data_IF_767151012252
#
_entry.id   IF_767151012252
#
_cell.length_a   1.000
_cell.length_b   1.000
_cell.length_c   1.000
_cell.angle_alpha   90.00
_cell.angle_beta   90.00
_cell.angle_gamma   90.00
#
_symmetry.space_group_name_H-M   'P 1'
#
loop_
_entity.id
_entity.type
_entity.pdbx_description
1 polymer ?
#
# COMPACT_ATOMS: atom_id res chain seq x y z
N UNK A 1 -32.73 -32.71 -24.08
CA UNK A 1 -32.84 -32.52 -22.76
C UNK A 1 -31.53 -32.38 -22.46
N UNK A 2 -30.70 -33.38 -22.34
CA UNK A 2 -29.77 -33.43 -21.57
C UNK A 2 -28.31 -32.95 -22.28
N UNK A 3 -28.37 -32.41 -23.27
CA UNK A 3 -27.52 -31.69 -24.81
C UNK A 3 -27.12 -30.41 -23.74
N UNK A 4 -28.70 -29.90 -23.46
CA UNK A 4 -28.83 -28.69 -23.12
C UNK A 4 -28.00 -28.17 -22.02
N UNK A 5 -28.54 -29.61 -20.76
CA UNK A 5 -27.66 -29.13 -19.40
C UNK A 5 -26.22 -29.25 -19.12
N UNK A 6 -25.36 -29.95 -20.30
CA UNK A 6 -24.21 -29.90 -20.59
C UNK A 6 -23.44 -28.94 -20.91
N UNK A 7 -24.34 -28.21 -22.14
CA UNK A 7 -23.71 -26.81 -22.33
C UNK A 7 -23.91 -25.84 -21.09
N UNK A 8 -25.19 -25.82 -20.61
CA UNK A 8 -24.96 -24.90 -19.47
C UNK A 8 -24.07 -24.95 -18.49
N UNK A 9 -24.02 -26.64 -17.99
CA UNK A 9 -23.04 -26.53 -17.09
C UNK A 9 -21.21 -25.95 -17.48
N UNK A 10 -20.78 -26.64 -18.70
CA UNK A 10 -19.40 -25.82 -19.08
C UNK A 10 -19.71 -24.54 -19.37
N UNK A 11 -20.51 -24.23 -19.60
CA UNK A 11 -21.08 -22.32 -19.58
C UNK A 11 -20.62 -21.30 -18.39
N UNK A 12 -21.16 -22.29 -17.45
CA UNK A 12 -20.86 -22.15 -15.72
C UNK A 12 -19.18 -22.41 -15.33
N UNK A 13 -18.99 -23.50 -16.07
CA UNK A 13 -17.61 -23.28 -15.36
C UNK A 13 -16.11 -22.34 -15.69
N UNK A 14 -16.49 -22.21 -17.50
CA UNK A 14 -15.86 -21.14 -17.43
C UNK A 14 -16.15 -19.30 -17.24
N UNK A 15 -16.95 -18.94 -16.77
CA UNK A 15 -17.31 -17.68 -15.97
C UNK A 15 -16.49 -17.88 -14.59
N UNK A 16 -16.07 -19.12 -13.73
CA UNK A 16 -15.72 -19.45 -12.60
C UNK A 16 -14.00 -19.31 -12.95
N UNK A 17 -13.17 -18.14 -13.69
CA UNK A 17 -12.68 -17.84 -13.65
C UNK A 17 -12.47 -16.65 -12.46
N UNK A 18 -12.20 -17.07 -11.52
CA UNK A 18 -11.73 -15.91 -10.41
C UNK A 18 -11.07 -14.78 -10.74
N UNK A 19 -11.85 -13.57 -10.65
CA UNK A 19 -11.39 -12.43 -10.94
C UNK A 19 -10.46 -12.45 -9.50
N UNK A 20 -8.95 -11.85 -9.32
CA UNK A 20 -8.65 -11.63 -8.30
C UNK A 20 -9.61 -10.88 -7.25
N UNK A 21 -9.76 -10.97 -5.83
CA UNK A 21 -10.53 -10.39 -5.29
C UNK A 21 -9.59 -8.35 -5.12
N UNK A 22 -8.42 -8.69 -5.12
CA UNK A 22 -7.94 -7.10 -5.42
C UNK A 22 -7.10 -6.81 -6.70
N UNK A 23 -7.66 -7.15 -7.71
CA UNK A 23 -7.47 -6.88 -8.92
C UNK A 23 -7.44 -5.13 -8.96
N UNK A 24 -8.70 -4.84 -8.94
CA UNK A 24 -8.85 -3.16 -9.02
C UNK A 24 -8.17 -2.65 -7.99
N UNK A 25 -7.73 -2.86 -6.74
CA UNK A 25 -7.03 -2.08 -6.04
C UNK A 25 -5.81 -2.20 -6.72
N UNK A 26 -4.75 -3.07 -7.27
CA UNK A 26 -3.56 -3.70 -7.80
C UNK A 26 -3.55 -3.15 -8.78
N UNK A 27 -4.33 -2.35 -10.20
CA UNK A 27 -4.78 -1.48 -11.05
C UNK A 27 -4.56 -0.57 -10.46
N UNK A 28 -4.92 0.11 -9.40
CA UNK A 28 -5.14 1.43 -8.68
C UNK A 28 -3.44 1.94 -8.47
N UNK A 29 -3.29 1.03 -7.55
CA UNK A 29 -1.80 1.28 -7.12
C UNK A 29 -0.76 1.12 -8.47
N UNK A 30 -0.91 0.64 -9.24
CA UNK A 30 -0.03 0.37 -10.43
C UNK A 30 0.17 1.91 -11.27
N UNK A 31 -1.14 2.46 -11.29
CA UNK A 31 -1.35 3.57 -12.01
C UNK A 31 -0.90 4.82 -11.21
N UNK A 32 -0.69 4.80 -9.58
CA UNK A 32 -0.35 6.10 -9.01
C UNK A 32 1.05 5.62 -8.66
N UNK A 33 1.82 4.64 -8.57
CA UNK A 33 3.13 4.49 -8.74
C UNK A 33 3.66 4.86 -9.87
N UNK A 34 2.55 4.43 -11.28
CA UNK A 34 3.30 5.06 -12.21
C UNK A 34 3.22 6.44 -12.59
N UNK A 35 2.33 7.25 -11.71
CA UNK A 35 2.50 8.25 -11.78
C UNK A 35 3.49 9.49 -11.34
N UNK A 36 3.51 8.44 -9.83
CA UNK A 36 4.58 9.23 -9.07
C UNK A 36 6.35 8.98 -9.61
N UNK A 37 6.32 7.89 -10.46
CA UNK A 37 7.63 7.79 -11.17
C UNK A 37 7.65 8.75 -12.36
N UNK A 38 6.47 9.55 -12.98
CA UNK A 38 6.85 10.75 -13.83
C UNK A 38 7.05 11.90 -13.01
N UNK A 39 6.84 11.89 -12.00
CA UNK A 39 7.17 13.19 -11.08
C UNK A 39 8.74 12.90 -10.82
N UNK A 40 9.19 11.86 -10.53
CA UNK A 40 10.16 11.45 -10.09
C UNK A 40 11.27 11.45 -11.15
N UNK A 41 11.00 11.77 -12.47
CA UNK A 41 11.65 11.48 -13.83
C UNK A 41 11.75 12.87 -14.84
N UNK A 42 10.78 14.07 -13.98
CA UNK A 42 10.36 15.35 -14.66
C UNK A 42 11.91 15.93 -13.94
N UNK A 43 12.83 16.56 -15.85
CA UNK A 43 13.64 17.15 -15.55
C UNK A 43 13.80 17.39 -16.93
N UNK A 44 13.71 19.44 -17.05
CA UNK A 44 14.05 20.23 -15.79
C UNK A 44 13.13 20.47 -15.08
N UNK A 45 13.71 20.60 -13.36
CA UNK A 45 12.59 21.19 -12.72
C UNK A 45 12.19 22.48 -12.74
N UNK A 46 11.02 22.59 -12.20
CA UNK A 46 9.85 24.27 -12.58
C UNK A 46 10.02 24.63 -11.23
N UNK A 47 11.01 25.59 -10.92
CA UNK A 47 10.72 26.48 -9.77
C UNK A 47 9.97 27.55 -9.23
N UNK A 48 9.47 27.93 -8.37
CA UNK A 48 8.87 29.48 -8.14
C UNK A 48 9.84 30.36 -8.92
N UNK A 49 10.96 30.60 -8.49
CA UNK A 49 12.42 30.99 -8.34
C UNK A 49 12.79 30.91 -9.67
N UNK A 50 12.96 31.94 -10.65
CA UNK A 50 13.91 32.03 -11.65
C UNK A 50 15.15 32.83 -11.81
N UNK A 51 15.98 32.47 -11.09
CA UNK A 51 16.87 33.55 -11.12
C UNK A 51 18.46 32.74 -11.79
N UNK A 52 18.54 31.54 -12.22
CA UNK A 52 18.72 31.07 -12.62
C UNK A 52 19.36 31.08 -13.63
N UNK A 53 19.94 31.20 -15.20
CA UNK A 53 19.94 30.85 -16.59
C UNK A 53 19.33 29.63 -16.48
N UNK A 54 20.52 28.21 -15.81
CA UNK A 54 20.69 27.31 -16.71
C UNK A 54 20.45 26.75 -15.43
N UNK A 55 19.59 25.23 -15.83
CA UNK A 55 19.55 24.08 -14.72
C UNK A 55 20.45 23.24 -14.23
N UNK A 56 21.06 23.07 -12.84
CA UNK A 56 22.51 22.69 -12.69
C UNK A 56 22.06 21.42 -12.19
N UNK A 57 21.83 20.04 -12.68
CA UNK A 57 21.28 19.27 -11.99
C UNK A 57 22.48 18.27 -11.65
N UNK A 58 22.54 17.93 -10.24
CA UNK A 58 23.74 17.08 -9.59
C UNK A 58 23.54 15.25 -9.87
N UNK A 59 24.61 15.21 -9.40
CA UNK A 59 24.80 13.69 -9.90
C UNK A 59 24.72 12.60 -8.14
N UNK A 60 24.48 13.25 -7.44
CA UNK A 60 24.56 12.79 -5.95
C UNK A 60 23.45 13.08 -5.50
N UNK A 61 22.78 12.05 -5.68
CA UNK A 61 21.54 11.72 -4.85
C UNK A 61 20.99 9.74 -4.97
N UNK A 62 20.13 10.19 -4.00
CA UNK A 62 19.43 8.68 -3.75
C UNK A 62 17.70 9.00 -3.22
N UNK A 63 16.72 7.52 -3.75
CA UNK A 63 15.20 7.67 -2.77
C UNK A 63 15.67 8.04 -1.32
N UNK A 64 14.73 8.59 -1.11
CA UNK A 64 14.36 9.49 0.58
C UNK A 64 13.78 7.75 0.94
N UNK A 65 14.39 7.31 2.03
CA UNK A 65 14.95 6.40 3.03
C UNK A 65 13.69 6.32 4.67
N UNK A 66 13.08 5.53 4.61
CA UNK A 66 12.81 5.54 6.12
C UNK A 66 13.66 5.26 7.12
N UNK A 67 13.17 5.76 8.64
CA UNK A 67 14.32 5.96 9.90
C UNK A 67 13.64 4.92 10.59
N UNK A 68 12.56 4.71 10.76
CA UNK A 68 11.61 4.17 11.93
C UNK A 68 10.87 3.01 11.47
N UNK A 69 10.74 2.07 12.70
CA UNK A 69 9.66 1.02 12.00
C UNK A 69 8.64 1.33 13.26
N UNK A 70 7.86 1.50 12.82
CA UNK A 70 5.99 1.79 13.76
C UNK A 70 5.11 0.51 13.90
N UNK A 71 4.80 0.15 14.53
CA UNK A 71 3.99 -1.29 15.10
C UNK A 71 3.09 -1.03 15.37
N UNK A 72 1.85 -1.16 14.81
CA UNK A 72 0.54 -1.36 14.75
C UNK A 72 -0.23 -2.50 15.01
N UNK A 73 -1.30 -2.46 15.68
CA UNK A 73 -2.03 -3.50 15.78
C UNK A 73 -3.50 -3.18 15.30
N UNK A 74 -4.42 -3.79 13.86
CA UNK A 74 -5.40 -3.71 13.22
C UNK A 74 -6.77 -2.98 13.39
N UNK A 75 -6.76 -2.78 15.04
CA UNK A 75 -8.01 -2.95 15.83
C UNK A 75 -9.44 -3.18 14.74
N UNK A 76 -8.58 -4.83 14.33
CA UNK A 76 -9.92 -5.24 13.15
C UNK A 76 -10.19 -6.76 13.35
N UNK A 77 -11.66 -7.29 13.34
CA UNK A 77 -11.67 -8.63 13.55
C UNK A 77 -11.03 -9.79 12.88
N UNK A 78 -10.12 -9.23 11.63
CA UNK A 78 -9.54 -10.29 10.52
C UNK A 78 -8.76 -9.82 9.70
N UNK A 79 -7.90 -10.48 9.14
CA UNK A 79 -6.59 -9.82 7.92
C UNK A 79 -7.41 -9.26 6.98
N UNK A 80 -8.34 -9.78 6.41
CA UNK A 80 -9.32 -9.66 5.18
C UNK A 80 -10.06 -8.40 5.37
N UNK A 81 -10.44 -7.90 6.65
CA UNK A 81 -11.26 -7.06 6.81
C UNK A 81 -10.11 -5.52 6.77
N UNK A 82 -8.86 -6.18 7.63
CA UNK A 82 -7.91 -5.33 7.08
C UNK A 82 -7.20 -4.69 5.75
N UNK A 83 -7.10 -5.92 5.39
CA UNK A 83 -6.91 -5.92 3.35
C UNK A 83 -7.79 -4.61 2.67
N UNK A 84 -9.30 -4.73 2.72
CA UNK A 84 -9.94 -4.50 2.17
C UNK A 84 -10.14 -2.94 2.51
N UNK A 85 -9.75 -2.64 4.02
CA UNK A 85 -9.74 -1.06 4.34
C UNK A 85 -8.46 -0.64 3.77
N UNK A 86 -7.61 -1.54 3.49
CA UNK A 86 -6.41 -0.72 3.22
C UNK A 86 -6.74 -0.91 1.95
N UNK A 87 -7.37 -1.34 1.15
CA UNK A 87 -7.38 -1.24 -0.36
C UNK A 87 -8.63 -0.31 -0.86
N UNK A 88 -9.20 0.10 0.35
CA UNK A 88 -10.37 0.73 -0.13
C UNK A 88 -10.09 2.51 -0.18
N UNK A 89 -9.93 3.28 -1.27
CA UNK A 89 -9.39 4.27 -1.33
C UNK A 89 -10.28 5.72 -0.49
N UNK A 90 -11.21 5.49 -0.68
CA UNK A 90 -11.85 6.47 0.90
C UNK A 90 -11.46 5.92 2.35
N UNK A 91 -10.39 5.01 2.64
CA UNK A 91 -10.70 5.10 3.73
C UNK A 91 -9.09 5.50 3.79
N UNK A 92 -8.47 6.62 2.99
CA UNK A 92 -7.09 7.33 3.38
C UNK A 92 -6.15 6.79 4.55
N UNK A 93 -6.03 5.39 4.93
CA UNK A 93 -5.23 4.74 5.66
C UNK A 93 -4.77 3.24 5.16
N UNK A 94 -3.44 3.61 5.65
CA UNK A 94 -2.64 1.75 4.90
C UNK A 94 -0.85 1.89 5.24
N UNK A 95 -1.02 0.43 5.40
CA UNK A 95 0.13 0.10 5.82
C UNK A 95 1.65 -0.32 4.54
N UNK A 96 2.60 -0.45 5.38
CA UNK A 96 3.77 -1.23 4.12
C UNK A 96 3.45 -2.82 4.36
N UNK A 97 2.93 -3.23 4.97
CA UNK A 97 2.77 -4.65 6.02
C UNK A 97 1.85 -5.10 6.89
N UNK A 98 1.20 -6.18 6.51
CA UNK A 98 0.18 -6.27 7.11
C UNK A 98 0.45 -7.99 7.67
N UNK A 99 0.53 -8.36 9.22
CA UNK A 99 1.09 -9.60 9.47
C UNK A 99 -0.31 -10.07 9.79
N UNK A 100 -0.57 -11.17 9.31
CA UNK A 100 -2.31 -12.12 9.59
C UNK A 100 -1.89 -13.05 11.04
N UNK A 101 -3.00 -13.40 11.57
CA UNK A 101 -2.69 -14.39 13.08
C UNK A 101 -2.61 -15.83 12.39
N UNK A 102 -2.09 -16.19 11.33
CA UNK A 102 -1.58 -17.80 11.34
C UNK A 102 -0.13 -17.18 10.65
N UNK A 103 0.59 -16.10 10.72
CA UNK A 103 2.00 -15.84 10.17
C UNK A 103 2.06 -14.87 8.48
N UNK A 104 1.04 -15.03 8.11
CA UNK A 104 1.42 -14.55 6.44
C UNK A 104 1.22 -13.42 6.73
N UNK A 105 2.26 -12.99 5.90
CA UNK A 105 3.36 -11.12 5.58
C UNK A 105 2.55 -10.94 4.10
N UNK A 106 1.68 -9.71 4.29
CA UNK A 106 1.33 -9.24 3.03
C UNK A 106 2.43 -8.07 2.64
N UNK A 107 3.02 -7.58 1.92
CA UNK A 107 4.06 -6.83 1.60
C UNK A 107 3.11 -5.53 0.79
N UNK A 108 2.29 -4.56 1.21
CA UNK A 108 1.40 -3.89 0.58
C UNK A 108 2.23 -3.04 -0.44
N UNK A 109 3.02 -2.01 -0.03
CA UNK A 109 3.38 -0.82 -0.39
C UNK A 109 5.17 -0.82 -0.39
N UNK A 110 5.70 -0.56 -1.98
CA UNK A 110 6.81 -0.55 -1.78
C UNK A 110 7.63 0.54 -0.91
N UNK A 111 8.34 0.07 0.29
CA UNK A 111 9.05 0.83 1.28
C UNK A 111 9.43 2.08 1.03
N UNK A 112 9.74 2.53 -0.07
CA UNK A 112 10.37 4.02 -0.49
C UNK A 112 8.85 4.87 -0.63
N UNK A 113 7.46 4.18 -0.67
CA UNK A 113 6.72 5.28 -0.69
C UNK A 113 6.19 5.36 0.65
N UNK A 114 5.51 6.63 0.95
CA UNK A 114 4.65 7.07 1.85
C UNK A 114 3.69 5.98 2.25
N UNK A 115 3.51 5.27 3.55
CA UNK A 115 1.93 4.47 3.78
C UNK A 115 1.57 5.91 4.49
N UNK A 116 0.03 5.69 4.71
CA UNK A 116 -0.74 6.10 5.70
C UNK A 116 -1.41 5.76 7.03
N UNK A 117 0.00 5.72 7.86
CA UNK A 117 -0.30 4.58 9.22
C UNK A 117 -0.54 5.23 10.41
N UNK A 118 0.23 6.32 10.57
CA UNK A 118 0.74 6.66 11.99
C UNK A 118 -0.02 8.00 12.12
N UNK A 119 -0.95 8.84 11.02
CA UNK A 119 -1.67 9.51 11.22
C UNK A 119 -0.94 10.96 11.16
N UNK A 120 -1.60 12.13 12.48
CA UNK A 120 -0.79 13.07 12.86
C UNK A 120 -0.03 12.93 13.79
N UNK A 121 1.56 12.85 13.89
CA UNK A 121 2.20 12.34 14.95
C UNK A 121 3.56 12.56 14.83
N UNK A 122 4.19 12.69 16.22
CA UNK A 122 5.64 12.66 16.50
C UNK A 122 6.71 12.28 17.01
N UNK A 123 7.39 12.34 17.20
CA UNK A 123 8.46 11.44 17.72
C UNK A 123 9.89 12.01 17.91
N UNK A 124 10.24 12.82 19.03
CA UNK A 124 11.55 13.40 19.32
C UNK A 124 11.14 15.34 18.62
N UNK A 125 12.11 14.97 17.51
CA UNK A 125 11.82 16.31 16.80
C UNK A 125 11.26 16.24 15.53
N UNK A 126 11.02 15.04 15.25
CA UNK A 126 10.48 14.34 14.03
C UNK A 126 8.79 14.56 13.84
N UNK A 127 8.35 15.68 13.26
CA UNK A 127 7.17 15.22 13.13
C UNK A 127 7.09 14.76 11.28
N UNK A 128 5.92 14.43 11.31
CA UNK A 128 4.86 13.68 10.02
C UNK A 128 5.91 12.67 9.96
N UNK A 129 5.49 11.31 11.21
CA UNK A 129 5.95 10.10 10.95
C UNK A 129 6.04 9.43 9.76
N UNK A 130 4.86 9.14 9.23
CA UNK A 130 4.53 8.80 7.62
C UNK A 130 5.80 8.88 6.89
N UNK A 131 6.35 10.07 6.83
CA UNK A 131 7.20 10.41 5.29
C UNK A 131 8.79 9.69 5.71
N UNK A 132 8.42 9.39 7.15
CA UNK A 132 9.99 8.56 7.68
C UNK A 132 10.11 7.30 8.37
N UNK A 133 8.84 6.32 8.18
CA UNK A 133 8.68 5.10 8.81
C UNK A 133 8.21 4.26 7.77
N UNK A 134 8.87 2.86 8.06
CA UNK A 134 7.50 1.51 7.82
C UNK A 134 6.86 2.08 8.74
N UNK A 135 5.70 1.40 8.26
CA UNK A 135 4.51 0.81 8.90
C UNK A 135 3.92 -0.84 8.56
N UNK A 136 4.25 -0.89 10.14
CA UNK A 136 3.40 -2.81 10.23
C UNK A 136 2.42 -2.63 10.52
N UNK A 137 1.19 -3.51 10.43
CA UNK A 137 0.57 -3.97 11.03
C UNK A 137 -0.25 -5.43 11.40
N UNK A 138 -0.26 -5.48 12.75
CA UNK A 138 -0.50 -7.26 13.64
C UNK A 138 -1.57 -6.87 12.95
N UNK A 139 -2.51 -7.96 12.63
CA UNK A 139 -3.85 -8.60 12.69
C UNK A 139 -4.40 -8.94 14.28
N UNK A 140 -4.62 -8.18 14.88
CA UNK A 140 -5.46 -8.03 15.90
C UNK A 140 -6.46 -7.20 16.39
N UNK A 141 -7.35 -7.68 17.78
CA UNK A 141 -8.63 -6.69 17.58
C UNK A 141 -8.25 -5.76 18.80
N UNK A 142 -7.22 -5.88 19.43
CA UNK A 142 -6.68 -5.27 21.23
C UNK A 142 -7.33 -5.62 22.35
N UNK A 143 -8.43 -7.15 22.11
CA UNK A 143 -9.20 -7.67 22.98
C UNK A 143 -8.63 -9.22 23.53
N UNK A 144 -7.55 -9.01 22.79
CA UNK A 144 -6.61 -10.66 22.78
C UNK A 144 -5.35 -10.53 22.66
N UNK A 145 -4.74 -11.37 23.46
CA UNK A 145 -3.17 -11.72 23.01
C UNK A 145 -2.67 -11.79 21.66
N UNK A 146 -1.43 -11.52 21.25
CA UNK A 146 -0.93 -11.95 19.74
C UNK A 146 -0.86 -13.07 19.70
N UNK A 147 -0.76 -14.13 18.14
CA UNK A 147 -0.53 -15.15 18.62
C UNK A 147 1.27 -15.92 18.36
N UNK A 148 1.48 -16.87 18.32
CA UNK A 148 2.92 -17.25 18.07
C UNK A 148 3.76 -17.58 16.72
N UNK A 149 2.88 -17.15 15.50
CA UNK A 149 2.81 -17.50 14.31
C UNK A 149 3.79 -16.59 13.64
#
# INVERSE_FOLDING_TARGET
MKKVTISILVAAVVYSCATSPYKTANKSYKKQAKAFGKVLAKYPLEDSVFNGRDFIGTTNFNLRRPNFVILHHTAQNSCEETLTTFTTTKSQVSAHYVICKDGTVHHMLNDYLRAWQAGVSKWGNAADINSISIGIEIDNNGFEPFTDA
#
